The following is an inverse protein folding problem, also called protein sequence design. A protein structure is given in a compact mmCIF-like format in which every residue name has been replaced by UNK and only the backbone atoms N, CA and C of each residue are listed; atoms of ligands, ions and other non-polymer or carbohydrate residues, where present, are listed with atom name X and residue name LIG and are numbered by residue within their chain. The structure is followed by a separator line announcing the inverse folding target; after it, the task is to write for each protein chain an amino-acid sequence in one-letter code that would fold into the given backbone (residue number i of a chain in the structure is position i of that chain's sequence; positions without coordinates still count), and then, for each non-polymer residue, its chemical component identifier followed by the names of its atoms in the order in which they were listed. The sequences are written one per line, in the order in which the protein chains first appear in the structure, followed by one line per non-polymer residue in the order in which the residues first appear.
data_IF_519830161189
#
_entry.id   IF_519830161189
#
_cell.length_a   1.000
_cell.length_b   1.000
_cell.length_c   1.000
_cell.angle_alpha   90.00
_cell.angle_beta   90.00
_cell.angle_gamma   90.00
#
_symmetry.space_group_name_H-M   'P 1'
#
loop_
_entity.id
_entity.type
_entity.pdbx_description
1 polymer ?
#
# COMPACT_ATOMS: atom_id res chain seq x y z
N UNK A 1 5.14 46.69 30.92
CA UNK A 1 3.92 46.34 29.48
C UNK A 1 4.88 45.95 29.04
N UNK A 2 4.41 44.55 28.25
CA UNK A 2 4.63 43.35 28.63
C UNK A 2 5.53 42.60 27.05
N UNK A 3 6.02 41.40 27.90
CA UNK A 3 7.09 40.44 26.74
C UNK A 3 7.02 40.03 25.42
N UNK A 4 7.89 39.90 24.53
CA UNK A 4 7.21 38.95 23.63
C UNK A 4 7.27 37.88 23.27
N UNK A 5 5.89 36.91 22.96
CA UNK A 5 5.74 35.47 23.10
C UNK A 5 6.77 34.94 21.89
N UNK A 6 8.09 33.91 22.43
CA UNK A 6 9.03 32.86 21.81
C UNK A 6 8.09 32.45 20.91
N UNK A 7 8.01 32.58 19.42
CA UNK A 7 7.48 32.11 18.12
C UNK A 7 7.87 30.40 18.26
N UNK A 8 6.88 29.46 19.26
CA UNK A 8 7.27 28.01 18.85
C UNK A 8 7.41 27.67 17.59
N UNK A 9 8.50 27.08 16.93
CA UNK A 9 8.73 26.46 16.29
C UNK A 9 7.67 24.99 15.93
N UNK A 10 7.64 24.50 15.14
CA UNK A 10 6.63 23.63 15.10
C UNK A 10 7.58 22.09 14.42
N UNK A 11 8.49 22.32 15.44
CA UNK A 11 9.76 20.77 15.31
C UNK A 11 8.67 19.46 15.44
N UNK A 12 7.53 19.49 15.41
CA UNK A 12 6.69 18.26 15.83
C UNK A 12 5.50 18.13 14.56
N UNK A 13 6.00 17.72 13.37
CA UNK A 13 4.98 17.03 12.76
C UNK A 13 5.94 15.66 12.39
N UNK A 14 6.95 15.26 12.21
CA UNK A 14 7.47 13.81 11.94
C UNK A 14 7.31 12.72 12.82
N UNK A 15 6.81 13.24 13.79
CA UNK A 15 7.02 11.88 14.72
C UNK A 15 5.63 10.71 14.89
N UNK A 16 4.13 11.82 14.21
CA UNK A 16 2.66 11.39 14.36
C UNK A 16 2.16 10.30 13.12
N UNK A 17 2.98 9.82 12.29
CA UNK A 17 1.47 9.53 11.29
C UNK A 17 2.21 8.19 10.34
N UNK A 18 3.10 7.31 11.04
CA UNK A 18 3.09 6.48 10.23
C UNK A 18 2.69 5.23 10.87
N UNK A 19 1.36 5.03 11.28
CA UNK A 19 0.74 4.06 11.38
C UNK A 19 0.95 2.55 11.01
N UNK A 20 0.93 2.67 9.73
CA UNK A 20 0.96 2.29 8.67
C UNK A 20 1.63 1.79 7.39
N UNK A 21 3.32 0.97 7.71
CA UNK A 21 4.46 1.07 7.63
C UNK A 21 4.88 -0.40 7.52
N UNK A 22 6.13 -0.36 6.61
CA UNK A 22 6.70 -1.74 6.33
C UNK A 22 7.81 -1.58 6.96
N UNK A 23 8.64 -2.49 8.05
CA UNK A 23 9.40 -2.39 8.72
C UNK A 23 10.21 -3.66 8.53
N UNK A 24 11.49 -3.68 8.38
CA UNK A 24 12.92 -4.40 8.23
C UNK A 24 13.80 -4.74 9.32
N UNK A 25 13.55 -6.15 9.89
CA UNK A 25 15.24 -6.66 9.87
C UNK A 25 16.00 -7.60 9.27
N UNK A 26 17.15 -7.18 9.49
CA UNK A 26 18.11 -8.35 8.69
C UNK A 26 18.55 -9.62 9.94
N UNK A 27 18.80 -10.59 10.07
CA UNK A 27 19.39 -11.74 10.51
C UNK A 27 20.09 -12.92 9.54
N UNK A 28 21.50 -12.93 9.71
CA UNK A 28 22.38 -13.85 9.27
C UNK A 28 22.13 -14.06 7.63
N UNK A 29 22.24 -12.63 7.07
CA UNK A 29 22.01 -12.52 5.44
C UNK A 29 20.26 -13.07 4.93
N UNK A 30 19.06 -13.48 5.84
CA UNK A 30 18.08 -12.98 5.61
C UNK A 30 17.11 -11.81 6.15
N UNK A 31 16.15 -11.21 5.13
CA UNK A 31 15.37 -10.21 5.80
C UNK A 31 14.14 -10.84 5.81
N UNK A 32 13.87 -9.85 6.94
CA UNK A 32 12.13 -9.84 7.78
C UNK A 32 11.51 -8.70 7.30
N UNK A 33 10.35 -8.42 6.79
CA UNK A 33 9.67 -7.49 6.63
C UNK A 33 8.57 -7.92 7.65
N UNK A 34 8.11 -6.49 8.26
CA UNK A 34 6.74 -6.52 9.00
C UNK A 34 6.03 -5.41 8.10
N UNK A 35 4.74 -5.78 7.55
CA UNK A 35 3.94 -5.43 6.63
C UNK A 35 2.82 -4.85 7.35
N UNK A 36 2.79 -3.82 8.23
CA UNK A 36 1.34 -3.24 8.60
C UNK A 36 0.50 -2.05 8.08
N UNK A 37 -0.68 -2.97 7.84
CA UNK A 37 -1.40 -2.70 6.65
C UNK A 37 -2.77 -1.92 7.80
N UNK A 38 -2.87 -0.59 6.43
CA UNK A 38 -4.52 0.42 6.67
C UNK A 38 -5.23 -0.96 7.04
N UNK A 39 -6.55 0.33 7.39
CA UNK A 39 -7.57 -0.49 7.54
C UNK A 39 -8.46 -1.05 5.81
N UNK A 40 -8.80 -1.61 5.33
CA UNK A 40 -9.46 -1.50 3.90
C UNK A 40 -10.53 -0.76 4.49
N UNK A 41 -10.43 0.21 3.40
CA UNK A 41 -11.40 1.02 3.05
C UNK A 41 -11.80 1.48 1.37
N UNK A 42 -12.88 1.65 1.66
CA UNK A 42 -13.57 1.75 -0.15
C UNK A 42 -13.16 3.35 -0.74
N UNK A 43 -12.89 2.75 -2.07
CA UNK A 43 -12.52 3.67 -2.58
C UNK A 43 -13.12 4.91 -3.05
N UNK A 44 -12.63 6.00 -2.69
CA UNK A 44 -13.71 7.24 -3.29
C UNK A 44 -12.30 8.51 -3.26
N UNK A 45 -12.47 9.30 -4.44
CA UNK A 45 -10.92 10.52 -4.37
C UNK A 45 -10.85 11.01 -3.41
N UNK A 46 -12.08 11.69 -2.68
CA UNK A 46 -12.03 12.37 -1.57
C UNK A 46 -11.23 11.83 -0.23
N UNK A 47 -11.69 10.41 -0.32
CA UNK A 47 -11.09 9.68 1.23
C UNK A 47 -9.61 9.62 0.56
N UNK A 48 -9.29 8.88 -0.53
CA UNK A 48 -7.50 9.06 -1.02
C UNK A 48 -6.73 10.09 -0.42
N UNK A 49 -7.55 11.46 -1.02
CA UNK A 49 -6.70 12.39 -0.82
C UNK A 49 -6.59 13.46 0.22
N UNK A 50 -7.72 12.59 1.93
CA UNK A 50 -7.50 13.10 2.85
C UNK A 50 -6.88 12.11 3.67
N UNK A 51 -6.60 10.63 3.58
CA UNK A 51 -6.41 9.67 4.28
C UNK A 51 -4.56 8.65 3.81
N UNK A 52 -4.23 9.29 2.31
CA UNK A 52 -3.46 8.62 1.91
C UNK A 52 -2.02 9.64 1.97
N UNK A 53 -1.01 9.37 2.36
CA UNK A 53 0.08 10.04 2.28
C UNK A 53 0.77 10.04 0.89
N UNK A 54 1.11 11.20 0.56
CA UNK A 54 2.15 11.08 -0.79
C UNK A 54 3.42 10.86 -0.66
N UNK A 55 3.59 9.14 -0.11
CA UNK A 55 4.96 9.02 0.20
C UNK A 55 5.10 7.39 -0.43
N UNK A 56 6.35 7.06 -0.92
CA UNK A 56 6.75 5.76 -1.33
C UNK A 56 5.57 4.70 -0.11
N UNK A 57 5.49 3.33 -1.20
CA UNK A 57 4.23 2.41 -0.45
C UNK A 57 3.70 1.42 -1.20
N UNK A 58 3.27 0.39 -1.08
CA UNK A 58 2.66 -0.79 -1.40
C UNK A 58 0.93 -0.55 -1.22
N UNK A 59 -0.37 -0.72 -1.80
CA UNK A 59 -1.40 -1.23 -1.62
C UNK A 59 -1.85 -2.17 -2.65
N UNK A 60 -2.82 -2.47 -2.02
CA UNK A 60 -3.92 -3.87 -2.79
C UNK A 60 -5.41 -3.05 -2.52
N UNK A 61 -5.61 -3.52 -3.81
CA UNK A 61 -7.34 -3.22 -4.41
C UNK A 61 -7.83 -4.05 -4.54
N UNK A 62 -9.04 -3.98 -3.83
CA UNK A 62 -9.99 -5.02 -3.90
C UNK A 62 -11.05 -4.92 -4.90
N UNK A 63 -11.92 -5.54 -5.61
CA UNK A 63 -13.60 -5.37 -5.78
C UNK A 63 -14.46 -5.99 -4.60
N UNK A 64 -15.82 -5.96 -4.41
CA UNK A 64 -16.80 -6.67 -3.50
C UNK A 64 -17.17 -7.36 -4.67
N UNK A 65 -17.51 -8.61 -4.54
CA UNK A 65 -19.05 -9.07 -5.43
C UNK A 65 -20.01 -9.33 -4.62
N UNK A 66 -20.89 -9.52 -5.86
CA UNK A 66 -22.37 -10.07 -5.48
C UNK A 66 -22.44 -10.31 -4.09
N UNK A 67 -21.70 -10.98 -3.86
CA UNK A 67 -21.75 -12.43 -2.40
C UNK A 67 -21.43 -11.42 -1.21
N UNK A 68 -20.33 -10.09 -1.34
CA UNK A 68 -19.91 -10.01 -0.31
C UNK A 68 -18.36 -9.71 -0.25
N UNK A 69 -17.70 -11.03 -1.24
CA UNK A 69 -16.68 -10.95 -0.70
C UNK A 69 -15.74 -10.48 -1.28
N UNK A 70 -14.18 -9.59 -0.95
CA UNK A 70 -13.34 -8.42 -1.35
C UNK A 70 -12.43 -9.94 -2.16
N UNK A 71 -12.25 -9.57 -3.55
CA UNK A 71 -11.18 -9.96 -4.18
C UNK A 71 -10.19 -9.10 -4.51
N UNK A 72 -9.34 -9.29 -4.70
CA UNK A 72 -8.02 -8.63 -4.81
C UNK A 72 -7.52 -8.57 -6.09
N UNK A 73 -7.43 -7.89 -6.88
CA UNK A 73 -7.42 -7.44 -8.69
C UNK A 73 -5.99 -6.69 -9.13
N UNK A 74 -5.61 -6.03 -7.97
CA UNK A 74 -4.10 -5.35 -8.27
C UNK A 74 -3.27 -4.89 -6.78
N UNK A 75 -2.37 -5.14 -6.94
CA UNK A 75 -0.92 -4.63 -6.30
C UNK A 75 -0.30 -3.93 -6.74
N UNK A 76 -0.77 -2.51 -6.01
CA UNK A 76 0.26 -1.23 -6.77
C UNK A 76 1.56 -0.67 -5.97
N UNK A 77 2.57 -0.15 -6.22
CA UNK A 77 3.79 -0.09 -5.37
C UNK A 77 3.82 1.65 -6.09
N UNK A 78 4.25 2.34 -5.34
CA UNK A 78 4.75 3.48 -5.78
C UNK A 78 5.84 4.13 -4.85
N UNK A 79 6.46 4.88 -5.75
CA UNK A 79 8.54 5.44 -5.42
C UNK A 79 8.01 7.04 -5.35
N UNK A 80 7.97 7.06 -6.87
CA UNK A 80 8.57 8.92 -7.30
C UNK A 80 6.66 9.28 -7.56
N UNK A 81 6.31 9.96 -6.64
CA UNK A 81 5.03 10.63 -6.62
C UNK A 81 4.17 10.20 -6.09
N UNK A 82 4.69 8.70 -5.48
CA UNK A 82 3.51 8.52 -3.96
C UNK A 82 2.68 7.83 -3.89
N UNK A 83 2.18 7.03 -3.15
CA UNK A 83 1.32 6.11 -3.44
C UNK A 83 -0.42 6.94 -3.44
N UNK A 84 -0.59 8.28 -2.76
CA UNK A 84 -1.44 9.16 -3.11
C UNK A 84 -2.10 9.35 -4.72
N UNK A 85 -1.09 9.69 -5.21
CA UNK A 85 -1.47 9.63 -6.82
C UNK A 85 -1.25 8.40 -7.47
N UNK A 86 -1.33 7.35 -6.99
CA UNK A 86 -1.21 5.93 -8.11
C UNK A 86 -2.49 5.71 -7.22
N UNK A 87 -3.26 5.71 -6.59
CA UNK A 87 -3.92 5.38 -6.25
C UNK A 87 -5.23 5.84 -6.45
N UNK A 88 -5.15 7.08 -6.88
CA UNK A 88 -6.00 7.95 -7.90
C UNK A 88 -6.60 7.35 -8.68
N UNK A 89 -5.06 7.67 -10.00
CA UNK A 89 -5.37 6.64 -11.33
C UNK A 89 -5.60 5.13 -11.26
N UNK A 90 -4.95 4.04 -10.23
CA UNK A 90 -5.78 2.78 -10.36
C UNK A 90 -6.68 3.09 -9.81
N UNK A 91 -7.68 4.15 -8.91
CA UNK A 91 -9.51 3.73 -8.86
C UNK A 91 -10.32 4.54 -10.03
N UNK A 92 -10.11 4.83 -10.89
CA UNK A 92 -10.20 6.02 -11.71
C UNK A 92 -10.12 5.04 -13.49
N UNK A 93 -11.26 4.47 -14.15
CA UNK A 93 -11.81 4.30 -15.16
C UNK A 93 -11.35 5.11 -16.35
N UNK A 94 -11.27 6.32 -16.49
CA UNK A 94 -10.58 7.02 -16.95
C UNK A 94 -9.27 6.76 -17.24
N UNK A 95 -8.72 7.08 -15.89
CA UNK A 95 -7.30 6.86 -15.76
C UNK A 95 -6.35 5.32 -16.61
N UNK A 96 -7.33 4.67 -15.81
CA UNK A 96 -6.86 3.25 -15.73
C UNK A 96 -6.57 2.79 -17.69
N UNK A 97 -5.61 2.49 -17.83
CA UNK A 97 -4.65 1.97 -19.10
C UNK A 97 -4.88 0.42 -19.47
N UNK A 98 -4.52 -0.58 -18.17
CA UNK A 98 -5.08 -1.17 -18.92
C UNK A 98 -6.78 -2.32 -18.60
N UNK A 99 -6.83 -2.46 -19.78
CA UNK A 99 -8.45 -3.00 -20.29
C UNK A 99 -8.68 -3.65 -19.53
N UNK A 100 -8.14 -4.72 -18.67
CA UNK A 100 -8.81 -5.86 -17.85
C UNK A 100 -8.95 -5.07 -16.26
N UNK A 101 -7.80 -4.15 -15.97
CA UNK A 101 -8.14 -3.13 -14.94
C UNK A 101 -9.44 -2.48 -14.69
N UNK A 102 -9.11 -1.98 -15.85
CA UNK A 102 -10.59 -0.68 -16.18
C UNK A 102 -11.72 -1.41 -16.67
N UNK A 103 -12.01 -3.06 -16.98
CA UNK A 103 -13.09 -3.75 -17.06
C UNK A 103 -13.39 -4.06 -15.64
N UNK A 104 -12.79 -4.27 -14.41
CA UNK A 104 -13.17 -4.52 -13.40
C UNK A 104 -13.97 -2.97 -12.38
N UNK A 105 -12.94 -2.17 -12.98
CA UNK A 105 -13.45 -0.93 -12.36
C UNK A 105 -14.58 -0.22 -12.95
N UNK A 106 -15.33 -0.40 -14.14
CA UNK A 106 -16.29 -0.54 -14.67
C UNK A 106 -17.72 -1.76 -14.24
N UNK A 107 -17.15 -2.72 -14.22
CA UNK A 107 -18.46 -3.41 -13.65
C UNK A 107 -17.95 -3.89 -12.37
N UNK A 108 -17.44 -3.13 -11.36
CA UNK A 108 -17.49 -2.82 -9.88
C UNK A 108 -17.43 -1.56 -9.42
N UNK A 109 -17.90 -0.49 -9.83
CA UNK A 109 -18.52 0.74 -9.67
C UNK A 109 -18.53 0.53 -8.51
N UNK A 110 -18.10 1.55 -7.65
CA UNK A 110 -18.48 1.87 -6.26
C UNK A 110 -18.18 0.61 -5.00
N UNK A 111 -17.65 -0.20 -5.86
CA UNK A 111 -17.45 -1.60 -4.86
C UNK A 111 -16.32 -1.64 -4.85
N UNK A 112 -15.50 -0.61 -5.30
CA UNK A 112 -13.63 -0.49 -5.15
C UNK A 112 -13.07 -0.41 -3.72
N UNK A 113 -12.40 -1.29 -3.23
CA UNK A 113 -11.75 -1.29 -1.79
C UNK A 113 -10.36 -0.94 -1.42
N UNK A 114 -9.99 -0.44 -0.45
CA UNK A 114 -8.43 -0.51 -0.76
C UNK A 114 -7.43 -0.53 0.28
N UNK A 115 -6.62 -1.07 0.84
CA UNK A 115 -5.52 -0.71 1.93
C UNK A 115 -3.86 -0.80 1.74
N UNK A 116 -3.33 0.09 2.26
CA UNK A 116 -1.60 0.60 1.57
C UNK A 116 -1.12 0.16 3.64
N UNK A 117 0.53 0.20 3.02
CA UNK A 117 1.28 0.51 3.81
C UNK A 117 2.54 1.32 3.14
N UNK A 118 3.55 2.25 4.14
CA UNK A 118 4.47 3.06 3.61
C UNK A 118 5.95 2.27 3.78
N UNK A 119 6.50 2.46 2.66
CA UNK A 119 8.05 2.01 2.74
C UNK A 119 8.65 3.34 1.99
N UNK A 120 9.84 3.45 3.21
CA UNK A 120 11.03 4.51 2.52
C UNK A 120 12.34 4.17 1.58
N UNK A 121 12.12 2.95 1.60
CA UNK A 121 13.39 2.61 0.69
C UNK A 121 12.31 1.44 -0.50
N UNK A 122 12.91 1.84 -2.15
CA UNK A 122 12.30 1.61 -2.56
C UNK A 122 12.97 0.12 -3.10
N UNK A 123 14.21 -0.27 -2.76
CA UNK A 123 14.85 -1.49 -2.47
C UNK A 123 14.54 -2.35 -1.30
N UNK A 124 13.82 -2.04 -0.75
CA UNK A 124 12.83 -2.85 0.39
C UNK A 124 11.37 -3.10 0.04
N UNK A 125 10.87 -2.12 -0.82
CA UNK A 125 9.35 -2.08 -1.54
C UNK A 125 9.97 -3.23 -2.79
N UNK A 126 10.76 -3.42 -3.50
CA UNK A 126 10.99 -4.43 -4.42
C UNK A 126 11.02 -5.71 -3.99
N UNK A 127 11.29 -6.34 -2.99
CA UNK A 127 11.51 -7.19 -1.96
C UNK A 127 10.45 -7.95 -1.45
N UNK A 128 9.11 -6.93 -1.01
CA UNK A 128 7.84 -7.45 -0.49
C UNK A 128 7.17 -7.71 -1.40
N UNK A 129 7.23 -6.64 -2.52
CA UNK A 129 6.80 -6.84 -3.67
C UNK A 129 6.85 -8.00 -4.54
N UNK A 130 7.95 -8.90 -4.93
CA UNK A 130 8.64 -10.00 -4.64
C UNK A 130 8.06 -10.90 -4.32
N UNK A 131 8.04 -10.78 -2.67
CA UNK A 131 7.47 -11.89 -1.89
C UNK A 131 5.64 -12.21 -2.11
N UNK A 132 5.11 -10.61 -2.42
CA UNK A 132 3.28 -10.59 -2.11
C UNK A 132 3.65 -11.35 -3.98
N UNK A 133 4.09 -11.24 -4.53
CA UNK A 133 3.98 -11.45 -6.16
C UNK A 133 4.19 -13.53 -6.65
N UNK A 134 5.28 -13.78 -5.86
CA UNK A 134 5.13 -14.99 -5.88
C UNK A 134 4.79 -15.50 -4.81
N UNK A 135 3.62 -15.26 -3.76
CA UNK A 135 3.03 -15.68 -2.87
C UNK A 135 1.53 -15.87 -3.61
N UNK A 136 0.74 -14.28 -3.98
CA UNK A 136 -0.25 -14.21 -4.75
C UNK A 136 -0.91 -14.98 -6.19
N UNK A 137 0.55 -14.80 -6.98
CA UNK A 137 0.47 -15.36 -8.42
C UNK A 137 1.48 -16.05 -8.81
N UNK A 138 1.57 -17.23 -8.45
CA UNK A 138 2.75 -18.44 -8.56
C UNK A 138 2.75 -18.86 -10.27
N UNK A 139 1.51 -18.72 -10.60
CA UNK A 139 1.55 -19.04 -12.35
C UNK A 139 2.53 -17.90 -13.21
N UNK A 140 2.66 -16.88 -12.41
CA UNK A 140 3.01 -16.05 -13.02
C UNK A 140 4.65 -15.97 -12.87
N UNK A 141 5.54 -15.36 -14.16
CA UNK A 141 6.64 -15.20 -13.63
C UNK A 141 6.91 -14.44 -12.75
N UNK A 142 7.60 -14.61 -11.55
CA UNK A 142 8.13 -14.26 -10.63
C UNK A 142 8.69 -12.73 -10.69
N UNK A 143 8.85 -11.78 -9.97
CA UNK A 143 9.48 -10.59 -10.28
C UNK A 143 10.90 -10.99 -10.41
N UNK A 144 11.64 -10.42 -10.60
CA UNK A 144 13.19 -10.59 -10.47
C UNK A 144 13.80 -10.18 -9.21
N UNK A 145 13.98 -11.78 -8.06
CA UNK A 145 14.87 -11.57 -7.01
C UNK A 145 15.84 -10.87 -6.79
N UNK A 146 15.86 -9.69 -6.04
CA UNK A 146 17.14 -8.69 -6.03
C UNK A 146 18.15 -9.06 -5.29
N UNK A 147 18.37 -10.45 -5.03
CA UNK A 147 19.61 -10.99 -4.89
C UNK A 147 20.58 -10.78 -3.53
N UNK A 148 19.23 -9.62 -2.59
CA UNK A 148 20.25 -8.80 -1.40
C UNK A 148 20.25 -9.95 -0.20
N UNK A 149 19.41 -11.06 -0.40
CA UNK A 149 19.10 -11.90 0.75
C UNK A 149 19.13 -13.28 0.41
N UNK A 150 19.50 -13.80 1.42
CA UNK A 150 19.31 -15.29 0.67
C UNK A 150 17.90 -15.92 0.57
N UNK A 151 17.11 -15.23 1.83
CA UNK A 151 15.63 -15.92 2.07
C UNK A 151 14.67 -14.35 2.22
N UNK A 152 13.94 -14.15 1.84
CA UNK A 152 12.66 -13.09 2.47
C UNK A 152 11.61 -13.66 2.97
N UNK A 153 11.28 -13.25 4.22
CA UNK A 153 10.10 -13.67 4.92
C UNK A 153 9.01 -12.36 5.38
N UNK A 154 8.06 -12.68 5.20
CA UNK A 154 7.06 -11.41 4.94
C UNK A 154 6.11 -11.89 6.31
N UNK A 155 5.88 -10.91 6.84
CA UNK A 155 4.86 -11.02 8.47
C UNK A 155 3.94 -10.19 7.99
N UNK A 156 2.44 -9.76 7.95
CA UNK A 156 1.60 -9.00 8.03
C UNK A 156 1.03 -9.15 9.16
N UNK A 157 0.67 -7.38 9.56
CA UNK A 157 -0.37 -6.90 11.07
C UNK A 157 -1.41 -6.47 9.84
N UNK A 158 -2.69 -6.86 10.24
CA UNK A 158 -3.96 -6.26 9.97
C UNK A 158 -4.28 -4.87 10.66
N UNK A 159 -4.65 -4.01 10.63
CA UNK A 159 -5.51 -3.09 11.37
C UNK A 159 -6.85 -2.81 11.19
N UNK A 160 -7.46 -4.16 10.71
CA UNK A 160 -8.61 -4.29 10.88
C UNK A 160 -9.31 -6.41 10.56
N UNK A 161 -10.28 -6.47 11.42
CA UNK A 161 -10.92 -7.53 10.90
C UNK A 161 -11.08 -8.26 9.74
N UNK A 162 -9.87 -8.95 9.14
CA UNK A 162 -10.27 -9.85 7.84
C UNK A 162 -10.89 -10.56 7.84
N UNK A 163 -12.26 -10.64 7.43
CA UNK A 163 -13.34 -11.64 6.93
C UNK A 163 -12.93 -11.99 5.75
N UNK A 164 -11.77 -12.92 5.32
CA UNK A 164 -11.48 -13.88 4.15
C UNK A 164 -11.66 -14.96 4.01
N UNK A 165 -13.38 -15.39 3.87
CA UNK A 165 -13.47 -16.58 3.37
C UNK A 165 -12.85 -17.29 2.02
#
# INVERSE_FOLDING_TARGET
MPGAPLIFTPSLCYHCSMQYEIRKSVDKNNAYYLVRWSPIVKADKYVINGSVPAMGGIAELYFKDAHGKLNLYMLARSYYGGLRATLRVATDPIEEKDERRRAVLLAHEDQIYYRYALVESQDDMSDVMYFFLSTHAPKLLPPEHSKRYDKIFVKEIDAGNLITI
#
